data_IF_946314892097
#
_entry.id   IF_946314892097
#
_cell.length_a   1.000
_cell.length_b   1.000
_cell.length_c   1.000
_cell.angle_alpha   90.00
_cell.angle_beta   90.00
_cell.angle_gamma   90.00
#
_symmetry.space_group_name_H-M   'P 1'
#
loop_
_entity.id
_entity.type
_entity.pdbx_description
1 polymer ?
#
# COMPACT_ATOMS: atom_id res chain seq x y z
N UNK A 1 5.54 -21.15 -2.32
CA UNK A 1 5.86 -21.95 -0.75
C UNK A 1 5.34 -20.40 0.23
N UNK A 2 4.47 -20.71 1.16
CA UNK A 2 3.76 -19.82 2.09
C UNK A 2 4.41 -18.15 2.67
N UNK A 3 4.82 -17.25 2.08
CA UNK A 3 5.35 -16.21 2.86
C UNK A 3 4.61 -15.87 4.06
N UNK A 4 5.66 -15.80 5.12
CA UNK A 4 4.63 -15.58 6.07
C UNK A 4 5.91 -14.61 7.03
N UNK A 5 5.06 -13.71 6.07
CA UNK A 5 5.46 -12.02 6.74
C UNK A 5 4.20 -11.01 7.49
N UNK A 6 4.04 -10.20 8.02
CA UNK A 6 3.65 -8.95 8.58
C UNK A 6 2.52 -9.99 8.64
N UNK A 7 1.57 -9.53 9.76
CA UNK A 7 0.13 -9.68 10.41
C UNK A 7 -0.27 -7.88 9.39
N UNK A 8 -0.80 -8.59 8.32
CA UNK A 8 -1.46 -7.45 7.17
C UNK A 8 -3.46 -7.60 7.91
N UNK A 9 -3.31 -5.93 7.60
CA UNK A 9 -4.77 -6.16 7.91
C UNK A 9 -5.10 -4.85 6.89
N UNK A 10 -5.96 -4.83 5.43
CA UNK A 10 -6.54 -4.10 4.93
C UNK A 10 -7.52 -3.32 5.54
N UNK A 11 -7.94 -2.03 5.46
CA UNK A 11 -8.43 -1.24 5.79
C UNK A 11 -9.32 -0.20 4.40
N UNK A 12 -10.61 -0.43 4.75
CA UNK A 12 -11.08 0.07 3.21
C UNK A 12 -13.01 0.72 3.61
N UNK A 13 -12.97 1.77 2.99
CA UNK A 13 -14.62 2.15 3.53
C UNK A 13 -15.45 1.20 2.31
N UNK A 14 -15.10 0.53 1.72
CA UNK A 14 -16.03 -0.84 0.77
C UNK A 14 -15.47 -2.05 0.97
N UNK A 15 -17.01 -2.45 1.82
CA UNK A 15 -16.69 -4.06 2.18
C UNK A 15 -16.42 -4.76 0.81
N UNK A 16 -16.94 -4.54 -0.46
CA UNK A 16 -16.95 -4.95 -1.78
C UNK A 16 -15.40 -5.50 -2.07
N UNK A 17 -14.38 -4.86 -0.97
CA UNK A 17 -12.63 -4.94 -1.40
C UNK A 17 -12.23 -6.22 -0.52
N UNK A 18 -13.30 -6.82 0.52
CA UNK A 18 -12.44 -7.96 1.35
C UNK A 18 -12.23 -8.96 0.73
N UNK A 19 -12.91 -9.70 -0.72
CA UNK A 19 -12.46 -10.95 -1.12
C UNK A 19 -10.94 -10.51 -1.84
N UNK A 20 -10.55 -9.55 -2.42
CA UNK A 20 -9.57 -8.60 -3.03
C UNK A 20 -8.42 -8.86 -2.43
N UNK A 21 -8.62 -8.11 -0.95
CA UNK A 21 -7.79 -8.25 -0.31
C UNK A 21 -7.43 -9.64 0.38
N UNK A 22 -8.66 -10.75 0.73
CA UNK A 22 -8.28 -11.86 0.71
C UNK A 22 -7.55 -13.09 0.11
N UNK A 23 -7.67 -12.27 -1.16
CA UNK A 23 -6.94 -12.82 -2.15
C UNK A 23 -5.24 -12.71 -2.21
N UNK A 24 -5.02 -11.20 -2.03
CA UNK A 24 -4.39 -10.48 -2.08
C UNK A 24 -2.91 -11.23 -0.62
N UNK A 25 -4.07 -11.39 0.08
CA UNK A 25 -3.00 -12.41 1.32
C UNK A 25 -3.06 -11.84 2.66
N UNK A 26 -4.01 -10.74 2.60
CA UNK A 26 -4.19 -10.02 3.91
C UNK A 26 -4.91 -11.22 5.05
N UNK A 27 -4.02 -10.88 6.24
CA UNK A 27 -4.97 -11.80 7.63
C UNK A 27 -6.28 -11.29 8.24
N UNK A 28 -6.37 -9.77 7.99
CA UNK A 28 -7.66 -8.96 8.26
C UNK A 28 -8.08 -8.13 8.01
N UNK A 29 -9.98 -8.07 7.51
CA UNK A 29 -9.97 -6.99 6.61
C UNK A 29 -11.01 -5.98 7.91
N UNK A 30 -10.68 -4.77 7.97
CA UNK A 30 -11.66 -3.32 8.66
C UNK A 30 -12.55 -2.50 7.38
N UNK A 31 -13.23 -2.43 8.10
CA UNK A 31 -14.41 -1.49 7.30
C UNK A 31 -14.63 -0.41 8.04
N UNK A 32 -13.54 1.11 7.36
CA UNK A 32 -13.66 2.26 7.98
C UNK A 32 -14.80 2.93 8.31
N UNK A 33 -15.62 2.60 7.77
CA UNK A 33 -17.31 3.28 8.14
C UNK A 33 -17.54 2.34 9.55
N UNK A 34 -17.55 1.65 9.51
CA UNK A 34 -17.82 0.98 10.98
C UNK A 34 -17.27 1.15 12.15
N UNK A 35 -17.98 2.14 12.70
CA UNK A 35 -17.10 2.52 14.37
C UNK A 35 -17.15 1.16 15.28
N UNK A 36 -17.80 0.25 15.58
CA UNK A 36 -17.64 -1.11 16.25
C UNK A 36 -15.90 -1.53 15.87
N UNK A 37 -15.85 -1.89 14.49
CA UNK A 37 -14.67 -2.45 14.05
C UNK A 37 -13.16 -1.42 14.49
N UNK A 38 -13.52 -0.14 14.29
CA UNK A 38 -12.38 0.28 14.22
C UNK A 38 -12.54 0.77 16.38
N UNK A 39 -12.79 0.86 16.83
CA UNK A 39 -12.81 1.01 17.97
C UNK A 39 -12.45 -0.65 18.68
N UNK A 40 -12.57 -1.52 18.03
CA UNK A 40 -12.15 -2.78 18.76
C UNK A 40 -10.50 -3.32 17.98
N UNK A 41 -10.26 -2.56 17.22
CA UNK A 41 -9.10 -2.38 16.33
C UNK A 41 -8.29 -1.35 17.28
N UNK A 42 -8.27 -0.47 18.01
CA UNK A 42 -7.65 0.66 18.56
C UNK A 42 -6.26 0.19 19.22
N UNK A 43 -5.44 0.79 18.84
CA UNK A 43 -3.88 0.27 19.61
C UNK A 43 -3.56 -1.44 19.39
N UNK A 44 -3.71 -2.03 18.02
CA UNK A 44 -3.57 -3.01 17.14
C UNK A 44 -2.66 -2.80 16.64
N UNK A 45 -1.69 -1.65 15.93
CA UNK A 45 -1.20 -1.86 14.82
C UNK A 45 0.54 -1.25 15.11
N UNK A 46 1.39 -1.55 14.71
CA UNK A 46 2.43 -1.30 15.08
C UNK A 46 3.09 0.03 13.28
N UNK A 47 2.54 -0.50 12.76
CA UNK A 47 2.92 0.17 11.72
C UNK A 47 1.54 0.51 10.79
N UNK A 48 0.95 1.39 9.94
CA UNK A 48 -0.14 1.82 9.16
C UNK A 48 0.54 2.69 7.98
N UNK A 49 0.52 1.80 6.60
CA UNK A 49 0.68 2.65 5.16
C UNK A 49 -0.29 3.39 4.48
N UNK A 50 -0.63 4.59 4.73
CA UNK A 50 -1.84 4.98 4.05
C UNK A 50 -1.49 5.29 2.30
N UNK A 51 -2.54 4.42 1.78
CA UNK A 51 -2.34 5.13 0.21
C UNK A 51 -3.65 5.64 -0.44
N UNK A 52 -4.66 6.38 0.60
CA UNK A 52 -5.56 6.95 -0.09
C UNK A 52 -5.25 8.46 -0.25
N UNK A 53 -5.65 8.86 -1.46
CA UNK A 53 -5.83 10.09 -2.43
C UNK A 53 -6.64 10.71 -2.68
N UNK A 54 -7.69 10.68 -1.41
CA UNK A 54 -9.09 11.34 -1.49
C UNK A 54 -8.97 11.40 -0.12
N UNK A 55 -9.80 12.47 0.44
CA UNK A 55 -9.98 13.07 1.68
C UNK A 55 -10.44 11.89 2.63
N UNK A 56 -9.91 11.53 3.35
CA UNK A 56 -10.30 10.54 4.71
C UNK A 56 -9.77 11.01 5.94
N UNK A 57 -10.50 10.63 7.01
CA UNK A 57 -10.12 10.85 8.34
C UNK A 57 -8.65 10.38 8.87
N UNK A 58 -7.90 10.91 8.83
CA UNK A 58 -6.50 10.54 9.30
C UNK A 58 -5.84 10.74 11.12
N UNK A 59 -7.13 11.13 11.54
CA UNK A 59 -7.55 10.92 13.34
C UNK A 59 -7.94 9.92 13.48
N UNK A 60 -8.77 9.24 13.07
CA UNK A 60 -9.46 7.83 13.65
C UNK A 60 -8.48 6.97 13.08
N UNK A 61 -8.01 6.81 12.44
CA UNK A 61 -6.64 5.83 12.09
C UNK A 61 -5.72 5.90 12.72
N UNK A 62 -4.90 6.99 13.03
CA UNK A 62 -4.12 7.27 13.91
C UNK A 62 -4.42 6.26 15.45
N UNK A 63 -5.44 6.68 15.98
CA UNK A 63 -5.91 6.09 16.53
C UNK A 63 -5.71 4.23 16.87
N UNK A 64 -6.15 3.58 15.77
CA UNK A 64 -5.72 2.31 15.49
C UNK A 64 -3.98 2.13 15.90
N UNK A 65 -3.05 2.75 16.06
CA UNK A 65 -1.83 2.73 15.72
C UNK A 65 -1.58 2.63 17.49
N UNK A 66 -0.88 1.50 18.10
CA UNK A 66 -0.42 1.09 19.23
C UNK A 66 0.96 1.99 19.91
N UNK A 67 0.89 2.08 21.38
CA UNK A 67 1.84 3.25 21.46
C UNK A 67 3.50 3.11 20.83
N UNK A 68 3.88 4.18 20.37
CA UNK A 68 5.02 4.66 19.43
C UNK A 68 4.86 3.70 17.78
N UNK A 69 3.35 3.52 17.42
CA UNK A 69 3.43 3.13 16.43
C UNK A 69 3.73 4.25 15.01
N UNK A 70 3.53 3.76 13.76
CA UNK A 70 4.25 4.36 12.93
C UNK A 70 3.21 4.79 11.27
N UNK A 71 2.89 5.81 11.83
CA UNK A 71 1.35 6.41 10.34
C UNK A 71 3.05 6.48 9.15
N UNK A 72 2.48 6.02 7.96
CA UNK A 72 3.58 6.22 6.89
C UNK A 72 2.29 6.50 5.43
N UNK A 73 2.33 8.01 5.46
CA UNK A 73 1.48 8.41 4.51
C UNK A 73 2.50 8.13 3.09
N UNK A 74 1.65 7.86 2.23
CA UNK A 74 2.26 7.72 0.68
C UNK A 74 0.79 8.48 -0.27
N UNK A 75 -0.51 8.53 0.29
CA UNK A 75 -1.09 8.86 -0.53
C UNK A 75 -1.19 10.58 0.10
N UNK A 76 -1.53 11.23 -1.37
CA UNK A 76 -1.83 12.58 -1.19
C UNK A 76 -3.13 13.18 -1.63
N UNK A 77 -4.10 13.38 -0.02
CA UNK A 77 -4.95 14.18 -0.33
C UNK A 77 -5.29 15.74 -0.69
N UNK A 78 -6.20 16.38 -1.21
CA UNK A 78 -6.41 17.75 -1.56
C UNK A 78 -6.11 18.32 -0.20
N UNK A 79 -6.66 17.70 1.14
CA UNK A 79 -6.57 18.67 2.24
C UNK A 79 -5.69 18.95 2.87
N UNK A 80 -4.92 19.27 4.06
CA UNK A 80 -4.16 18.68 5.05
C UNK A 80 -5.05 17.71 6.00
N UNK A 81 -4.29 16.51 6.81
CA UNK A 81 -4.32 15.97 7.93
C UNK A 81 -4.86 16.82 9.02
N UNK A 82 -6.04 17.13 9.50
CA UNK A 82 -5.84 16.96 10.94
C UNK A 82 -5.35 16.29 11.87
N UNK A 83 -4.57 16.47 13.06
CA UNK A 83 -3.86 15.60 14.22
C UNK A 83 -3.81 15.93 15.36
N UNK A 84 -4.76 14.97 16.06
CA UNK A 84 -5.01 14.95 17.75
C UNK A 84 -3.89 15.65 18.54
N UNK A 85 -3.36 16.66 19.21
CA UNK A 85 -2.47 16.78 19.86
C UNK A 85 -2.57 15.82 21.34
N UNK A 86 -3.58 15.55 21.62
CA UNK A 86 -3.35 14.33 22.67
C UNK A 86 -3.13 12.90 21.87
N UNK A 87 -3.70 12.47 20.99
CA UNK A 87 -3.06 11.54 20.76
C UNK A 87 -1.60 11.68 20.47
N UNK A 88 -0.86 12.66 19.94
CA UNK A 88 0.22 12.77 20.18
C UNK A 88 1.12 12.32 21.32
N UNK A 89 0.53 12.88 22.28
CA UNK A 89 1.23 13.14 23.94
C UNK A 89 1.17 11.76 24.59
N UNK A 90 -0.39 10.96 24.32
CA UNK A 90 -0.52 9.40 25.08
C UNK A 90 0.02 8.45 24.15
N UNK A 91 0.08 8.31 22.75
CA UNK A 91 0.80 7.47 21.98
C UNK A 91 2.14 7.34 21.76
N UNK A 92 2.28 8.90 21.57
CA UNK A 92 4.39 9.23 20.42
C UNK A 92 4.24 8.06 19.50
N UNK A 93 3.35 8.58 19.02
CA UNK A 93 3.38 8.09 16.96
C UNK A 93 4.25 8.73 16.22
N UNK A 94 5.03 7.81 15.44
CA UNK A 94 6.01 8.17 14.33
C UNK A 94 4.96 8.66 13.56
N UNK A 95 4.94 9.89 12.22
CA UNK A 95 4.43 10.58 11.50
C UNK A 95 4.98 10.68 10.54
N UNK A 96 5.03 9.56 9.17
CA UNK A 96 6.24 10.11 8.13
C UNK A 96 4.89 9.86 7.24
N UNK A 97 6.18 10.44 5.90
CA UNK A 97 5.63 10.44 4.55
C UNK A 97 7.09 9.68 3.73
N UNK A 98 6.31 9.32 2.81
CA UNK A 98 7.36 8.32 1.64
C UNK A 98 6.94 8.59 0.15
N UNK A 99 7.46 9.21 -0.38
CA UNK A 99 7.78 9.25 -1.83
C UNK A 99 8.72 8.84 -2.90
N UNK A 100 8.36 7.73 -3.60
CA UNK A 100 9.27 7.00 -4.35
C UNK A 100 10.27 6.41 -3.48
N UNK A 101 11.10 6.10 -4.34
CA UNK A 101 12.48 5.38 -3.88
C UNK A 101 14.15 5.85 -4.09
N UNK A 102 15.32 5.84 -3.99
CA UNK A 102 16.15 5.71 -4.42
C UNK A 102 16.38 4.94 -5.33
N UNK A 103 17.37 4.76 -6.58
CA UNK A 103 17.68 3.94 -7.55
C UNK A 103 18.49 3.02 -7.36
N UNK A 104 18.94 2.55 -5.85
CA UNK A 104 20.02 1.45 -5.07
C UNK A 104 18.63 0.54 -4.74
N UNK A 105 17.54 1.65 -4.31
CA UNK A 105 16.46 0.61 -3.56
C UNK A 105 15.52 0.26 -4.21
N UNK A 106 15.38 0.95 -5.55
CA UNK A 106 14.33 0.66 -7.04
C UNK A 106 15.17 -1.15 -7.07
N UNK A 107 16.33 -1.17 -7.21
CA UNK A 107 16.83 -2.32 -8.10
C UNK A 107 16.94 -3.33 -6.81
N UNK A 108 17.28 -2.98 -5.24
CA UNK A 108 16.48 -3.87 -4.49
C UNK A 108 15.16 -4.14 -4.00
N UNK A 109 14.10 -3.28 -4.45
CA UNK A 109 12.67 -3.74 -5.00
C UNK A 109 12.60 -4.98 -6.08
N UNK A 110 13.29 -4.19 -7.16
CA UNK A 110 13.03 -5.22 -8.13
C UNK A 110 13.83 -6.44 -7.92
N UNK A 111 14.44 -6.83 -7.65
CA UNK A 111 15.55 -7.92 -7.18
C UNK A 111 14.73 -8.73 -5.84
N UNK A 112 13.71 -8.46 -4.97
CA UNK A 112 13.45 -8.76 -4.34
C UNK A 112 11.75 -9.44 -5.12
N UNK A 113 10.78 -8.70 -5.91
CA UNK A 113 10.01 -9.08 -6.57
C UNK A 113 10.27 -10.16 -7.27
N UNK A 114 11.51 -10.17 -7.68
CA UNK A 114 11.86 -11.25 -8.99
C UNK A 114 11.93 -12.19 -7.59
N UNK A 115 12.60 -12.51 -6.75
CA UNK A 115 13.15 -13.57 -5.80
C UNK A 115 11.70 -14.36 -5.39
N UNK A 116 10.80 -12.99 -4.83
CA UNK A 116 9.65 -13.81 -4.54
C UNK A 116 8.23 -14.00 -5.14
N UNK A 117 8.79 -13.71 -6.39
CA UNK A 117 7.40 -13.60 -7.58
C UNK A 117 6.36 -12.46 -7.38
N UNK A 118 6.54 -11.26 -6.59
CA UNK A 118 5.55 -10.77 -6.45
C UNK A 118 5.62 -9.75 -8.04
N UNK A 119 4.22 -9.64 -8.55
CA UNK A 119 4.08 -8.95 -9.35
C UNK A 119 2.73 -8.19 -8.93
N UNK A 120 2.55 -6.79 -9.97
CA UNK A 120 1.58 -6.04 -9.83
C UNK A 120 0.43 -7.14 -11.30
N UNK A 121 -1.02 -7.14 -10.81
CA UNK A 121 -2.19 -7.11 -11.44
C UNK A 121 -2.02 -6.22 -12.71
N UNK A 122 -1.95 -6.54 -13.86
CA UNK A 122 -2.05 -5.26 -14.94
C UNK A 122 -3.57 -5.47 -15.79
N UNK A 123 -3.84 -4.70 -16.25
CA UNK A 123 -4.89 -4.75 -17.86
C UNK A 123 -4.14 -4.12 -18.78
N UNK A 124 -3.57 -4.74 -19.46
CA UNK A 124 -3.09 -4.01 -20.82
C UNK A 124 -4.02 -3.62 -21.29
N UNK A 125 -3.61 -2.50 -21.97
CA UNK A 125 -4.35 -1.39 -22.98
C UNK A 125 -3.24 -1.31 -24.80
N UNK A 126 -3.80 -1.46 -25.83
CA UNK A 126 -3.14 -0.51 -26.67
C UNK A 126 -2.91 0.81 -26.56
N UNK A 127 -2.03 0.99 -26.64
CA UNK A 127 -1.81 2.57 -26.59
C UNK A 127 -2.32 3.99 -27.94
N UNK A 128 -3.81 3.79 -28.21
CA UNK A 128 -5.02 3.95 -28.84
C UNK A 128 -5.41 5.28 -28.32
N UNK A 129 -5.67 6.17 -28.83
CA UNK A 129 -5.98 7.49 -27.86
C UNK A 129 -7.57 7.28 -27.64
N UNK A 130 -8.35 6.52 -28.02
CA UNK A 130 -9.82 5.93 -27.08
C UNK A 130 -9.66 5.54 -26.13
N UNK A 131 -8.23 3.84 -26.30
CA UNK A 131 -8.25 3.19 -24.92
C UNK A 131 -7.80 3.67 -24.21
N UNK A 132 -6.98 4.59 -24.14
CA UNK A 132 -6.42 5.56 -23.60
C UNK A 132 -7.49 6.42 -22.88
N UNK A 133 -8.01 7.32 -23.14
CA UNK A 133 -9.42 8.08 -22.71
C UNK A 133 -10.06 7.36 -21.90
N UNK A 134 -10.73 6.42 -22.21
CA UNK A 134 -11.22 4.93 -21.35
C UNK A 134 -10.19 4.81 -20.18
N UNK A 135 -9.84 4.44 -20.47
CA UNK A 135 -8.77 3.75 -19.46
C UNK A 135 -8.46 5.40 -18.43
N UNK A 136 -8.13 6.23 -18.66
CA UNK A 136 -8.33 7.40 -17.71
C UNK A 136 -9.50 7.68 -17.10
N UNK A 137 -10.77 7.54 -18.06
CA UNK A 137 -12.15 7.99 -17.05
C UNK A 137 -12.12 6.62 -16.50
N UNK A 138 -12.18 5.78 -16.08
CA UNK A 138 -11.93 4.59 -15.42
C UNK A 138 -11.21 4.37 -14.48
N UNK A 139 -10.22 5.09 -14.82
CA UNK A 139 -8.78 5.42 -13.49
C UNK A 139 -9.26 6.69 -12.30
N UNK A 140 -9.72 7.47 -13.01
CA UNK A 140 -10.83 8.59 -12.46
C UNK A 140 -11.95 7.69 -11.25
N UNK A 141 -12.53 7.19 -11.82
CA UNK A 141 -13.85 6.13 -11.19
C UNK A 141 -13.48 5.03 -9.98
N UNK A 142 -11.83 4.70 -9.76
CA UNK A 142 -10.96 3.44 -9.57
C UNK A 142 -11.71 2.39 -10.30
N UNK A 143 -11.49 2.01 -11.15
CA UNK A 143 -12.65 1.09 -12.13
C UNK A 143 -10.90 0.62 -12.96
N UNK A 144 -10.50 0.49 -12.46
CA UNK A 144 -9.13 -0.85 -12.91
C UNK A 144 -8.77 -2.06 -11.57
N UNK A 145 -8.14 -3.33 -12.28
CA UNK A 145 -7.55 -4.02 -11.60
C UNK A 145 -6.11 -4.27 -12.21
N UNK A 146 -4.74 -3.77 -11.57
CA UNK A 146 -4.96 -2.31 -10.67
C UNK A 146 -4.01 -1.01 -11.04
N UNK A 147 -3.79 -1.38 -12.90
CA UNK A 147 -2.73 -0.42 -13.27
C UNK A 147 -2.51 0.02 -14.74
N UNK A 148 -2.35 0.80 -15.58
CA UNK A 148 -2.02 0.63 -17.26
C UNK A 148 -0.40 0.71 -17.29
N UNK A 149 0.09 0.16 -18.03
CA UNK A 149 1.77 0.38 -18.24
C UNK A 149 2.17 1.20 -20.01
N UNK A 150 3.35 1.77 -19.99
CA UNK A 150 3.94 1.76 -20.82
C UNK A 150 5.60 1.43 -20.66
N UNK A 151 6.47 1.12 -21.61
CA UNK A 151 7.81 0.66 -21.65
C UNK A 151 9.22 1.77 -21.56
N UNK A 152 9.99 2.25 -21.19
CA UNK A 152 10.96 2.51 -20.79
C UNK A 152 11.50 2.67 -19.46
N UNK A 153 12.70 1.61 -19.31
CA UNK A 153 13.22 2.00 -17.78
C UNK A 153 14.95 1.94 -17.48
N UNK A 154 15.05 2.22 -17.03
CA UNK A 154 16.41 2.52 -16.72
C UNK A 154 17.49 1.60 -15.35
N UNK A 155 16.23 1.28 -14.85
CA UNK A 155 16.52 0.25 -13.96
C UNK A 155 17.27 -1.39 -14.44
N UNK A 156 17.51 -2.82 -14.37
CA UNK A 156 17.72 -4.08 -14.64
C UNK A 156 16.44 -4.73 -13.96
N UNK A 157 15.81 -5.03 -15.08
CA UNK A 157 14.49 -5.87 -14.71
C UNK A 157 14.80 -7.38 -14.52
N UNK A 158 14.70 -8.31 -13.77
CA UNK A 158 14.73 -9.30 -13.50
C UNK A 158 14.65 -10.08 -14.49
N UNK A 159 15.03 -11.32 -15.08
CA UNK A 159 14.63 -12.31 -16.22
C UNK A 159 13.64 -12.75 -16.42
N UNK A 160 13.30 -12.98 -15.03
CA UNK A 160 12.07 -13.73 -14.43
C UNK A 160 10.73 -13.12 -13.67
N UNK A 161 10.97 -11.35 -14.10
CA UNK A 161 9.70 -10.36 -14.33
C UNK A 161 9.23 -9.61 -15.76
N UNK A 162 8.17 -10.55 -16.07
CA UNK A 162 7.73 -9.58 -17.40
C UNK A 162 7.85 -7.79 -17.18
N UNK A 163 8.69 -7.35 -18.48
CA UNK A 163 8.53 -5.95 -18.70
C UNK A 163 7.34 -4.86 -18.06
N UNK A 164 5.90 -6.02 -18.86
CA UNK A 164 5.11 -4.76 -18.41
C UNK A 164 4.42 -4.91 -16.82
N UNK A 165 4.57 -6.10 -15.95
CA UNK A 165 4.83 -5.90 -14.61
C UNK A 165 5.68 -5.14 -14.01
N UNK A 166 6.94 -4.76 -15.02
CA UNK A 166 7.88 -3.83 -13.95
C UNK A 166 7.78 -2.36 -13.66
N UNK A 167 7.10 -2.19 -15.16
CA UNK A 167 6.28 -0.70 -14.83
C UNK A 167 5.98 -0.10 -14.01
N UNK A 168 4.84 -0.48 -13.15
CA UNK A 168 3.78 -0.22 -12.02
C UNK A 168 4.75 -0.35 -10.60
N UNK A 169 6.41 -1.12 -10.84
CA UNK A 169 6.36 -1.51 -9.64
C UNK A 169 7.54 -0.23 -9.32
N UNK A 170 8.03 0.44 -10.65
CA UNK A 170 8.82 1.69 -10.56
C UNK A 170 8.20 2.70 -10.05
N UNK A 171 6.99 3.34 -9.86
CA UNK A 171 5.91 4.00 -9.14
C UNK A 171 5.38 3.62 -8.11
N UNK A 172 4.01 2.74 -7.94
CA UNK A 172 3.45 2.41 -7.20
C UNK A 172 4.23 1.46 -6.39
N UNK A 173 4.98 0.52 -6.48
CA UNK A 173 5.92 -0.20 -6.00
C UNK A 173 6.63 0.16 -4.54
N UNK A 174 7.55 0.92 -5.51
CA UNK A 174 8.92 1.42 -4.86
C UNK A 174 8.24 2.17 -3.81
N UNK A 175 7.26 3.22 -4.30
CA UNK A 175 6.45 4.20 -2.70
C UNK A 175 6.02 3.20 -1.83
N UNK A 176 5.73 2.19 -2.12
CA UNK A 176 5.32 0.97 -1.14
C UNK A 176 6.15 0.20 -0.32
N UNK A 177 7.29 -0.55 -1.50
CA UNK A 177 7.96 -1.12 -0.36
C UNK A 177 9.52 -0.17 0.66
N UNK A 178 9.53 1.53 0.15
CA UNK A 178 10.73 2.14 0.59
C UNK A 178 10.15 2.18 2.23
N UNK A 179 9.07 2.49 2.29
CA UNK A 179 8.67 2.55 4.14
C UNK A 179 8.76 1.58 4.58
N UNK A 180 8.40 0.30 3.87
CA UNK A 180 8.29 -0.97 4.77
C UNK A 180 9.64 -1.42 4.83
N UNK A 181 10.38 -1.15 4.29
CA UNK A 181 11.92 -1.09 4.47
C UNK A 181 12.50 -0.37 5.73
N UNK A 182 12.40 1.14 5.72
CA UNK A 182 13.09 2.44 6.33
C UNK A 182 12.20 1.86 7.70
N UNK A 183 11.26 1.13 7.77
CA UNK A 183 10.42 1.05 9.35
C UNK A 183 11.14 -0.26 9.36
N UNK A 184 11.48 -1.21 8.58
CA UNK A 184 11.87 -2.62 9.12
C UNK A 184 10.14 -3.47 9.13
N UNK A 185 9.65 -3.47 8.32
CA UNK A 185 8.35 -4.16 8.62
C UNK A 185 8.85 -5.90 8.23
N UNK A 186 8.40 -6.36 9.07
CA UNK A 186 8.48 -8.15 9.41
C UNK A 186 7.93 -8.68 9.66
N UNK A 187 7.98 -10.23 9.98
CA UNK A 187 7.48 -10.96 10.22
C UNK A 187 6.46 -10.86 11.75
N UNK A 188 7.01 -9.66 12.80
CA UNK A 188 5.97 -9.47 14.01
C UNK A 188 5.50 -8.31 13.86
N UNK A 189 5.14 -7.59 13.14
CA UNK A 189 5.19 -6.72 12.97
C UNK A 189 2.96 -6.74 12.45
N UNK A 190 2.75 -5.91 13.41
CA UNK A 190 1.03 -6.02 12.73
C UNK A 190 0.91 -4.81 12.19
N UNK A 191 0.27 -4.41 10.83
CA UNK A 191 0.48 -3.70 9.55
C UNK A 191 -0.65 -3.80 9.31
N UNK A 192 -1.17 -2.00 9.00
CA UNK A 192 -2.47 -1.75 8.24
C UNK A 192 -2.15 -0.94 6.99
N UNK A 193 -2.92 -1.26 5.98
CA UNK A 193 -3.09 -0.73 4.68
C UNK A 193 -4.08 -0.14 4.86
N UNK A 194 -4.19 1.12 4.42
CA UNK A 194 -5.13 1.89 4.46
C UNK A 194 -5.36 2.45 2.87
N UNK A 195 -7.05 1.72 2.02
CA UNK A 195 -6.95 1.54 0.86
C UNK A 195 -6.60 0.44 0.49
N UNK A 196 -6.54 -0.12 -0.64
CA UNK A 196 -6.44 -1.32 -1.46
C UNK A 196 -4.84 -1.28 -0.86
N UNK A 197 -4.43 -0.63 -2.11
CA UNK A 197 -2.69 -0.35 -1.75
C UNK A 197 -2.04 -1.85 -2.18
N UNK A 198 -2.38 -2.72 -3.28
CA UNK A 198 -2.27 -4.16 -3.69
C UNK A 198 -0.67 -4.53 -3.10
N UNK A 199 -0.01 -3.31 -3.73
CA UNK A 199 1.50 -3.89 -3.42
C UNK A 199 2.01 -3.49 -2.36
N UNK A 200 1.32 -2.55 -1.60
CA UNK A 200 1.87 -2.56 -0.26
C UNK A 200 1.28 -4.18 0.53
N UNK A 201 0.37 -4.63 0.45
CA UNK A 201 -0.59 -6.04 0.74
C UNK A 201 0.82 -6.96 0.92
N UNK A 202 0.92 -6.81 -0.62
CA UNK A 202 2.04 -7.87 -1.23
C UNK A 202 3.15 -8.16 -0.84
N UNK A 203 3.95 -6.71 -0.75
CA UNK A 203 5.56 -6.83 0.02
C UNK A 203 5.03 -7.18 1.71
N UNK A 204 3.79 -6.87 2.56
CA UNK A 204 3.84 -6.93 4.07
C UNK A 204 3.92 -8.20 4.42
N UNK A 205 2.83 -8.65 3.30
CA UNK A 205 2.84 -10.46 3.48
C UNK A 205 4.51 -11.45 2.64
N UNK A 206 5.01 -10.71 1.74
CA UNK A 206 6.31 -11.01 1.54
C UNK A 206 7.49 -10.66 2.16
N UNK A 207 7.52 -9.89 2.76
CA UNK A 207 8.82 -9.46 3.76
C UNK A 207 9.09 -10.05 5.54
N UNK A 208 8.40 -11.23 5.48
CA UNK A 208 8.51 -12.26 6.81
C UNK A 208 8.90 -13.84 5.96
#
# INVERSE_FOLDING_TARGET
GVAMGAHVTVISTSESKRDDATKLGAKAFLVSKDAEQLKGAENSFDFIIDTVSAQHDVAAMINLLAFQGVYCMVGAPPKPAEIPSFVLLFKRPIITGSLIGGMKETQEMLDFCGKHEITCEIEKIEAIPEQINVAYDRTLKSDVKYRFVREYFICKVPKNLPLDAAAPLLCAGITTYSPLRQHNVGKNTYMGVIGLGHMAVKFGVAMG
#
